data_IF_751825397643
#
_entry.id   IF_751825397643
#
_cell.length_a   1.000
_cell.length_b   1.000
_cell.length_c   1.000
_cell.angle_alpha   90.00
_cell.angle_beta   90.00
_cell.angle_gamma   90.00
#
_symmetry.space_group_name_H-M   'P 1'
#
loop_
_entity.id
_entity.type
_entity.pdbx_description
1 polymer ?
#
# COMPACT_ATOMS: atom_id res chain seq x y z
N UNK A 1 -5.53 11.53 3.20
CA UNK A 1 -5.83 10.37 4.13
C UNK A 1 -7.21 10.85 4.65
N UNK A 2 -7.57 11.76 5.37
CA UNK A 2 -8.92 12.32 5.79
C UNK A 2 -10.24 11.59 5.05
N UNK A 3 -9.77 12.30 3.52
CA UNK A 3 -10.73 11.90 2.63
C UNK A 3 -10.79 10.87 2.04
N UNK A 4 -9.85 9.95 1.65
CA UNK A 4 -10.09 8.53 1.80
C UNK A 4 -10.78 7.96 2.96
N UNK A 5 -10.74 7.65 4.67
CA UNK A 5 -10.78 7.51 5.62
C UNK A 5 -12.75 7.80 4.94
N UNK A 6 -12.99 8.97 5.35
CA UNK A 6 -14.31 8.92 5.40
C UNK A 6 -14.91 8.75 4.51
N UNK A 7 -14.74 8.47 3.14
CA UNK A 7 -15.20 7.29 1.86
C UNK A 7 -15.08 5.92 2.60
N UNK A 8 -14.91 5.38 3.82
CA UNK A 8 -14.42 4.23 3.73
C UNK A 8 -13.20 3.61 3.07
N UNK A 9 -12.42 4.12 2.54
CA UNK A 9 -11.32 3.50 1.39
C UNK A 9 -10.08 3.60 2.36
N UNK A 10 -9.59 2.08 2.42
CA UNK A 10 -8.27 2.31 2.73
C UNK A 10 -6.89 1.94 1.71
N UNK A 11 -5.78 2.95 2.12
CA UNK A 11 -4.92 2.86 0.77
C UNK A 11 -3.86 1.28 1.39
N UNK A 12 -3.76 1.12 2.15
CA UNK A 12 -3.18 -0.11 1.98
C UNK A 12 -1.28 -0.36 1.94
N UNK A 13 -0.83 0.82 1.32
CA UNK A 13 0.22 1.32 0.94
C UNK A 13 0.67 2.89 1.01
N UNK A 14 0.29 3.86 2.13
CA UNK A 14 0.96 4.91 2.19
C UNK A 14 2.38 5.43 2.74
N UNK A 15 3.10 5.51 1.89
CA UNK A 15 4.68 5.68 1.41
C UNK A 15 5.21 6.66 0.84
N UNK A 16 5.91 7.63 1.03
CA UNK A 16 6.58 8.72 -0.10
C UNK A 16 6.81 8.36 -1.54
N UNK A 17 7.30 6.92 -2.00
CA UNK A 17 7.17 6.64 -2.84
C UNK A 17 5.83 6.97 -3.86
N UNK A 18 4.32 6.65 -3.15
CA UNK A 18 3.10 6.93 -3.18
C UNK A 18 2.71 8.09 -3.43
N UNK A 19 3.50 9.44 -2.87
CA UNK A 19 2.89 10.70 -2.91
C UNK A 19 3.72 11.76 -4.47
N UNK A 20 3.25 12.23 -5.20
CA UNK A 20 3.28 13.12 -6.13
C UNK A 20 3.43 14.48 -5.92
N UNK A 21 4.34 15.09 -6.25
CA UNK A 21 4.38 16.44 -5.96
C UNK A 21 4.25 17.03 -6.96
N UNK A 22 3.38 18.32 -6.86
CA UNK A 22 2.83 18.69 -8.38
C UNK A 22 3.67 20.46 -8.04
N UNK A 23 3.93 21.43 -8.99
CA UNK A 23 3.64 22.75 -9.20
C UNK A 23 3.09 23.00 -8.31
N UNK A 24 4.11 24.34 -7.29
CA UNK A 24 3.39 24.55 -6.09
C UNK A 24 3.96 24.11 -5.00
N UNK A 25 4.22 22.84 -4.92
CA UNK A 25 4.76 22.22 -4.02
C UNK A 25 3.15 21.09 -3.62
N UNK A 26 2.08 21.19 -4.41
CA UNK A 26 1.02 20.73 -4.11
C UNK A 26 1.03 19.16 -4.29
N UNK A 27 1.13 18.51 -3.23
CA UNK A 27 0.95 16.39 -3.01
C UNK A 27 -0.64 16.35 -3.06
N UNK A 28 -0.44 14.65 -4.07
CA UNK A 28 -1.37 14.18 -3.86
C UNK A 28 -1.02 12.75 -3.67
N UNK A 29 -1.73 12.14 -3.47
CA UNK A 29 -1.52 10.46 -2.97
C UNK A 29 -2.20 9.77 -4.69
N UNK A 30 -1.21 9.53 -4.96
CA UNK A 30 -1.58 7.96 -5.88
C UNK A 30 -1.44 6.68 -5.32
N UNK A 31 -2.23 5.76 -6.12
CA UNK A 31 -2.65 4.39 -5.89
C UNK A 31 -0.92 3.40 -5.92
N UNK A 32 -1.35 2.73 -5.84
CA UNK A 32 0.13 1.39 -5.61
C UNK A 32 0.44 0.58 -6.94
N UNK A 33 -0.49 0.69 -7.82
CA UNK A 33 -0.09 -0.21 -9.33
C UNK A 33 0.97 -0.24 -9.90
N UNK A 34 1.79 0.64 -9.82
CA UNK A 34 3.02 0.56 -10.45
C UNK A 34 4.17 0.72 -8.94
N UNK A 35 4.36 0.64 -8.27
CA UNK A 35 5.04 1.00 -7.00
C UNK A 35 6.10 -0.21 -7.14
N UNK A 36 5.43 -1.11 -6.72
CA UNK A 36 6.22 -2.43 -7.22
C UNK A 36 7.34 -2.45 -7.72
N UNK A 37 7.08 -2.52 -9.09
CA UNK A 37 7.67 -2.37 -10.51
C UNK A 37 8.90 -1.19 -10.28
N UNK A 38 8.62 -0.21 -9.79
CA UNK A 38 9.64 0.86 -9.91
C UNK A 38 10.40 1.03 -8.33
N UNK A 39 9.95 0.63 -7.11
CA UNK A 39 10.44 0.24 -6.20
C UNK A 39 10.86 -0.93 -5.36
N UNK A 40 11.30 -1.64 -6.15
CA UNK A 40 11.15 -3.46 -5.83
C UNK A 40 12.10 -3.45 -4.58
N UNK A 41 12.77 -2.67 -3.47
CA UNK A 41 13.34 -2.83 -2.50
C UNK A 41 12.58 -2.24 -1.46
N UNK A 42 11.52 -1.91 -1.73
CA UNK A 42 10.42 -1.41 -0.94
C UNK A 42 9.55 -3.21 -0.57
N UNK A 43 9.15 -3.80 -1.08
CA UNK A 43 8.56 -4.51 -1.07
C UNK A 43 9.10 -6.01 -0.83
N UNK A 44 8.17 -6.90 0.41
CA UNK A 44 8.38 -8.20 0.44
C UNK A 44 7.71 -8.90 -1.00
N UNK A 45 8.41 -9.85 -1.93
CA UNK A 45 7.92 -10.81 -2.41
C UNK A 45 7.41 -12.35 -2.09
N UNK A 46 5.74 -12.98 -2.20
CA UNK A 46 5.72 -13.79 -1.22
C UNK A 46 4.97 -14.73 -2.71
N UNK A 47 4.93 -15.68 -3.12
CA UNK A 47 4.22 -16.53 -3.88
C UNK A 47 2.98 -17.38 -2.86
N UNK A 48 1.61 -16.65 -3.13
CA UNK A 48 0.82 -17.38 -2.53
C UNK A 48 0.16 -18.41 -3.70
N UNK A 49 -0.73 -19.20 -3.01
CA UNK A 49 -0.83 -20.22 -3.64
C UNK A 49 -2.98 -19.78 -3.78
N UNK A 50 -2.88 -18.82 -4.79
CA UNK A 50 -4.47 -18.80 -5.20
C UNK A 50 -4.95 -19.84 -5.95
N UNK A 51 -6.76 -19.52 -5.94
CA UNK A 51 -7.36 -20.19 -6.76
C UNK A 51 -6.84 -20.21 -8.06
N UNK A 52 -6.35 -19.49 -8.60
CA UNK A 52 -6.35 -19.69 -9.91
C UNK A 52 -5.00 -19.76 -10.36
N UNK A 53 -4.13 -20.56 -9.86
CA UNK A 53 -2.53 -20.12 -9.85
C UNK A 53 -1.50 -19.76 -9.13
N UNK A 54 -0.12 -19.99 -9.43
CA UNK A 54 0.84 -19.50 -8.09
C UNK A 54 0.53 -17.75 -8.19
N UNK A 55 -0.13 -16.86 -7.48
CA UNK A 55 0.16 -15.34 -7.83
C UNK A 55 1.21 -14.70 -6.91
N UNK A 56 1.87 -14.41 -7.18
CA UNK A 56 3.13 -13.67 -6.87
C UNK A 56 2.89 -12.03 -6.35
N UNK A 57 2.66 -11.86 -4.76
CA UNK A 57 1.84 -11.12 -4.23
C UNK A 57 3.74 -9.83 -3.80
N UNK A 58 3.50 -8.66 -3.94
CA UNK A 58 4.13 -7.80 -3.31
C UNK A 58 3.62 -6.97 -1.95
N UNK A 59 4.29 -7.17 -0.39
CA UNK A 59 3.84 -6.70 0.47
C UNK A 59 5.10 -5.43 0.24
N UNK A 60 3.99 -4.22 0.99
CA UNK A 60 5.35 -2.99 1.72
C UNK A 60 5.62 -3.29 3.14
N UNK A 61 6.08 -4.71 3.64
CA UNK A 61 5.94 -4.71 4.96
C UNK A 61 6.62 -4.12 6.21
N UNK A 62 7.82 -3.04 5.76
CA UNK A 62 8.11 -2.21 6.42
C UNK A 62 6.68 -0.68 6.34
N UNK A 63 5.85 -0.71 6.09
CA UNK A 63 4.81 0.04 6.21
C UNK A 63 3.57 -0.38 6.52
N UNK A 64 3.43 -1.57 6.89
CA UNK A 64 2.33 -2.45 7.33
C UNK A 64 2.27 -2.27 8.97
N UNK A 65 1.35 -1.70 9.47
CA UNK A 65 0.68 -2.00 10.81
C UNK A 65 0.30 -3.87 11.47
N UNK A 66 0.78 -3.50 12.49
CA UNK A 66 1.04 -5.00 13.31
C UNK A 66 -0.15 -5.92 13.06
N UNK A 67 -1.35 -5.41 13.28
CA UNK A 67 -2.69 -6.22 13.13
C UNK A 67 -2.72 -6.44 11.31
N UNK A 68 -2.05 -6.19 10.79
CA UNK A 68 -2.63 -6.36 8.58
C UNK A 68 -0.96 -7.23 8.95
N UNK A 69 -0.23 -7.35 9.42
CA UNK A 69 0.99 -8.57 9.56
C UNK A 69 0.56 -9.62 9.98
N UNK A 70 -0.15 -9.54 11.29
CA UNK A 70 -0.56 -10.54 11.99
C UNK A 70 -2.04 -11.67 11.40
N UNK A 71 -2.80 -10.10 11.19
CA UNK A 71 -4.11 -10.99 11.16
C UNK A 71 -5.09 -10.29 9.46
N UNK A 72 -3.88 -9.80 8.74
CA UNK A 72 -4.47 -9.47 6.91
C UNK A 72 -5.78 -8.45 7.82
N UNK A 73 -5.42 -7.96 8.52
CA UNK A 73 -7.03 -6.77 8.54
C UNK A 73 -6.59 -4.91 8.69
N UNK A 74 -7.29 -5.23 7.57
CA UNK A 74 -7.04 -3.68 6.97
C UNK A 74 -7.81 -2.45 7.73
N UNK A 75 -7.46 -1.51 8.11
CA UNK A 75 -8.44 -0.41 8.68
C UNK A 75 -7.66 1.17 8.43
N UNK A 76 -8.74 1.79 8.12
CA UNK A 76 -8.29 3.28 8.10
C UNK A 76 -7.25 3.68 9.23
N UNK A 77 -6.73 2.98 10.27
CA UNK A 77 -6.07 2.64 11.47
C UNK A 77 -4.65 2.64 10.94
N UNK A 78 -4.77 1.64 10.21
CA UNK A 78 -3.69 0.61 9.99
C UNK A 78 -2.87 1.80 8.46
N UNK A 79 -3.66 2.59 7.97
CA UNK A 79 -3.31 3.48 7.28
C UNK A 79 -2.29 4.92 7.78
N UNK A 80 -2.15 4.91 9.45
CA UNK A 80 -2.16 5.99 9.82
C UNK A 80 -0.68 5.45 10.72
#
# INVERSE_FOLDING_TARGET
MYHLTRKGQVHKDLACRNIYIHENLHVKIGDRGLSWDFYPEDYNTIEERGGGGDETIAYPVKWMAAEVLSDKRYSSSSDV
#
